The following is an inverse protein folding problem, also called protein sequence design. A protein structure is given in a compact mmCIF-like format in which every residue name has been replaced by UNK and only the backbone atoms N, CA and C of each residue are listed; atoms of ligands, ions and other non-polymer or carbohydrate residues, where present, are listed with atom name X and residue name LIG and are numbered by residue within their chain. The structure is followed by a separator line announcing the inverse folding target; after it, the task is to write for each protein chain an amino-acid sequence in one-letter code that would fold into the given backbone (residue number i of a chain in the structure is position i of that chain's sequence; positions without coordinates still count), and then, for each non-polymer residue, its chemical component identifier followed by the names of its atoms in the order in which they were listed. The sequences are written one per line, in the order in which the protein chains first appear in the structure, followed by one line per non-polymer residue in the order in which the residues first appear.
data_IF_683703588511
#
_entry.id   IF_683703588511
#
_cell.length_a   1.000
_cell.length_b   1.000
_cell.length_c   1.000
_cell.angle_alpha   90.00
_cell.angle_beta   90.00
_cell.angle_gamma   90.00
#
_symmetry.space_group_name_H-M   'P 1'
#
loop_
_entity.id
_entity.type
_entity.pdbx_description
1 polymer ?
#
# COMPACT_ATOMS: atom_id res chain seq x y z
N UNK A 1 1.15 11.92 -14.38
CA UNK A 1 1.96 11.91 -13.06
C UNK A 1 0.86 12.07 -12.24
N UNK A 2 0.98 11.89 -10.79
CA UNK A 2 -0.05 11.40 -9.73
C UNK A 2 0.54 12.88 -8.85
N UNK A 3 -0.61 13.69 -8.56
CA UNK A 3 0.06 14.44 -7.43
C UNK A 3 -0.03 14.56 -6.38
N UNK A 4 0.54 14.29 -5.52
CA UNK A 4 0.27 13.56 -4.04
C UNK A 4 -0.76 14.82 -3.23
N UNK A 5 -0.22 16.11 -3.34
CA UNK A 5 -0.72 16.85 -2.76
C UNK A 5 -2.67 17.07 -2.50
N UNK A 6 -2.54 16.49 -3.46
CA UNK A 6 -4.65 16.32 -4.14
C UNK A 6 -4.87 15.11 -3.24
N UNK A 7 -3.91 14.18 -2.72
CA UNK A 7 -4.88 13.43 -2.65
C UNK A 7 -5.06 13.34 -1.15
N UNK A 8 -6.32 13.18 -0.98
CA UNK A 8 -7.20 12.92 -0.11
C UNK A 8 -8.13 11.83 1.36
N UNK A 9 -7.98 10.68 -0.29
CA UNK A 9 -8.32 9.31 0.27
C UNK A 9 -7.36 8.42 0.33
N UNK A 10 -6.71 7.73 1.18
CA UNK A 10 -5.45 6.68 0.96
C UNK A 10 -6.14 5.75 1.82
N UNK A 11 -6.26 4.26 1.00
CA UNK A 11 -6.74 3.08 1.54
C UNK A 11 -5.51 2.44 1.77
N UNK A 12 -5.21 1.89 3.23
CA UNK A 12 -4.54 0.90 3.61
C UNK A 12 -4.59 -0.51 3.78
N UNK A 13 -3.81 -1.16 2.73
CA UNK A 13 -4.28 -2.67 2.45
C UNK A 13 -3.15 -3.57 3.33
N UNK A 14 -3.54 -4.43 4.52
CA UNK A 14 -2.26 -5.08 4.94
C UNK A 14 -2.31 -6.91 4.51
N UNK A 15 -1.17 -6.91 3.35
CA UNK A 15 -0.72 -7.87 2.90
C UNK A 15 -1.21 -9.39 3.26
N UNK A 16 -0.82 -9.32 4.99
CA UNK A 16 -0.93 -10.79 5.46
C UNK A 16 -2.17 -10.64 5.81
N UNK A 17 -3.51 -10.15 5.48
CA UNK A 17 -4.93 -10.52 5.21
C UNK A 17 -5.75 -10.80 4.17
N UNK A 18 -6.46 -12.15 4.64
CA UNK A 18 -7.26 -11.79 3.32
C UNK A 18 -8.19 -10.78 2.88
N UNK A 19 -8.37 -10.58 1.78
CA UNK A 19 -9.23 -9.82 1.02
C UNK A 19 -10.30 -10.30 -0.15
N UNK A 20 -11.52 -10.45 -0.02
CA UNK A 20 -12.46 -10.62 -1.45
C UNK A 20 -11.94 -10.30 -2.38
N UNK A 21 -12.29 -10.99 -3.66
CA UNK A 21 -12.22 -9.67 -4.88
C UNK A 21 -13.64 -8.68 -4.59
N UNK A 22 -14.39 -9.35 -4.18
CA UNK A 22 -15.47 -8.15 -3.95
C UNK A 22 -15.28 -6.73 -3.33
N UNK A 23 -14.55 -7.31 -2.11
CA UNK A 23 -14.17 -6.18 -1.21
C UNK A 23 -13.03 -5.23 -1.78
N UNK A 24 -12.10 -5.74 -2.80
CA UNK A 24 -11.49 -5.18 -3.32
C UNK A 24 -11.38 -4.11 -4.12
N UNK A 25 -12.54 -4.46 -4.74
CA UNK A 25 -13.11 -4.15 -5.99
C UNK A 25 -14.14 -2.77 -5.35
N UNK A 26 -14.66 -2.99 -4.35
CA UNK A 26 -15.44 -2.13 -3.73
C UNK A 26 -14.25 -0.92 -3.13
N UNK A 27 -13.54 -0.74 -2.37
CA UNK A 27 -12.60 -0.34 -2.23
C UNK A 27 -11.79 0.48 -3.25
N UNK A 28 -11.26 -0.46 -4.32
CA UNK A 28 -10.68 0.53 -5.09
C UNK A 28 -11.67 1.34 -6.29
N UNK A 29 -12.71 1.08 -6.46
CA UNK A 29 -13.62 1.85 -6.91
C UNK A 29 -14.32 2.75 -5.89
N UNK A 30 -13.88 3.25 -4.86
CA UNK A 30 -14.61 3.80 -3.96
C UNK A 30 -13.94 5.54 -3.73
N UNK A 31 -13.45 5.46 -5.08
CA UNK A 31 -13.17 6.98 -5.27
C UNK A 31 -11.79 7.32 -4.34
N UNK A 32 -11.26 6.44 -3.78
CA UNK A 32 -9.74 6.21 -3.12
C UNK A 32 -8.92 6.83 -4.11
N UNK A 33 -8.04 7.51 -3.73
CA UNK A 33 -7.26 8.19 -4.24
C UNK A 33 -5.82 7.49 -4.74
N UNK A 34 -5.51 6.84 -3.87
CA UNK A 34 -4.39 5.53 -3.97
C UNK A 34 -4.28 4.61 -2.72
N UNK A 35 -3.94 3.10 -3.34
CA UNK A 35 -3.64 2.13 -2.28
C UNK A 35 -2.52 2.35 -1.80
N UNK A 36 -2.18 2.30 -0.29
CA UNK A 36 -1.46 1.47 0.32
C UNK A 36 -1.55 0.40 0.86
N UNK A 37 0.15 -0.44 0.49
CA UNK A 37 0.17 -1.77 0.85
C UNK A 37 1.13 -1.58 2.02
N UNK A 38 0.80 -2.28 3.00
CA UNK A 38 2.03 -2.07 4.31
C UNK A 38 1.26 -3.10 5.73
N UNK A 39 1.93 -3.40 6.78
CA UNK A 39 1.55 -3.98 7.87
C UNK A 39 3.03 -4.57 8.55
N UNK A 40 2.66 -4.48 9.91
CA UNK A 40 3.41 -5.12 10.40
C UNK A 40 4.10 -6.25 10.68
N UNK A 41 2.90 -7.64 10.64
CA UNK A 41 3.51 -8.42 11.08
C UNK A 41 3.03 -9.78 10.22
N UNK A 42 3.99 -10.48 9.41
CA UNK A 42 3.61 -11.96 8.88
C UNK A 42 3.53 -11.00 7.21
N UNK A 43 4.13 -10.04 6.69
CA UNK A 43 4.05 -9.21 5.85
C UNK A 43 5.29 -10.03 5.07
N UNK A 44 5.15 -10.79 3.93
CA UNK A 44 6.09 -11.57 2.99
C UNK A 44 6.12 -10.93 1.77
N UNK A 45 7.18 -10.86 1.22
CA UNK A 45 7.37 -10.78 -0.54
C UNK A 45 5.86 -11.57 -1.42
N UNK A 46 6.04 -12.93 -1.04
CA UNK A 46 4.50 -13.59 -1.79
C UNK A 46 3.61 -12.79 -1.08
N UNK A 47 3.04 -12.41 -0.24
CA UNK A 47 1.78 -12.05 -0.34
C UNK A 47 1.70 -10.39 -0.55
N UNK A 48 2.56 -9.75 -0.33
CA UNK A 48 2.78 -8.38 -1.00
C UNK A 48 2.53 -8.21 -2.76
N UNK A 49 3.28 -9.33 -3.05
CA UNK A 49 3.58 -9.35 -4.59
C UNK A 49 1.80 -9.56 -5.30
N UNK A 50 1.41 -10.74 -4.21
CA UNK A 50 -0.08 -11.44 -4.35
C UNK A 50 -0.78 -10.03 -4.39
N UNK A 51 -1.18 -9.00 -3.64
CA UNK A 51 -1.67 -8.43 -3.19
C UNK A 51 -1.36 -6.94 -4.69
N UNK A 52 -0.36 -6.74 -4.96
CA UNK A 52 -0.26 -5.80 -5.80
C UNK A 52 -0.53 -6.39 -6.73
N UNK A 53 -0.73 -7.43 -7.58
CA UNK A 53 -0.80 -7.85 -8.78
C UNK A 53 -2.54 -7.95 -9.04
N UNK A 54 -3.17 -8.05 -7.62
CA UNK A 54 -4.63 -7.67 -7.44
C UNK A 54 -4.63 -6.23 -7.79
N UNK A 55 -4.35 -5.48 -7.30
CA UNK A 55 -4.63 -3.88 -6.88
C UNK A 55 -4.37 -3.11 -8.09
N UNK A 56 -3.43 -3.54 -9.01
CA UNK A 56 -2.26 -3.40 -10.28
C UNK A 56 -3.87 -3.35 -11.66
N UNK A 57 -5.05 -4.18 -10.94
CA UNK A 57 -6.22 -4.36 -12.41
C UNK A 57 -6.86 -2.70 -12.20
N UNK A 58 -6.65 -2.61 -10.75
CA UNK A 58 -7.18 -0.54 -11.14
C UNK A 58 -6.28 0.56 -11.43
N UNK A 59 -6.82 1.78 -12.09
CA UNK A 59 -5.71 2.67 -12.38
C UNK A 59 -5.70 3.91 -11.14
N UNK A 60 -5.23 3.17 -10.46
CA UNK A 60 -4.75 3.92 -8.75
C UNK A 60 -3.21 3.49 -8.41
N UNK A 61 -2.64 4.63 -8.29
CA UNK A 61 -1.37 4.44 -7.86
C UNK A 61 -1.13 3.65 -6.36
N UNK A 62 -0.32 3.04 -6.56
CA UNK A 62 0.61 2.36 -5.86
C UNK A 62 1.24 2.40 -4.31
N UNK A 63 1.20 3.11 -2.81
CA UNK A 63 2.28 3.33 -2.20
C UNK A 63 2.84 1.90 -1.48
N UNK A 64 4.16 1.87 -1.49
CA UNK A 64 4.27 0.70 -0.38
C UNK A 64 4.80 1.60 1.18
N UNK A 65 4.28 1.02 2.25
CA UNK A 65 5.15 1.55 3.56
C UNK A 65 5.77 0.65 3.96
N UNK A 66 7.25 1.03 4.15
CA UNK A 66 8.08 0.41 4.45
C UNK A 66 8.41 0.79 5.88
N UNK A 67 8.00 -0.36 6.67
CA UNK A 67 8.05 -0.64 8.28
C UNK A 67 9.67 -1.02 8.40
N UNK A 68 10.48 -1.70 7.77
CA UNK A 68 11.47 -1.98 7.24
C UNK A 68 12.52 -1.98 6.20
N UNK A 69 14.12 -0.97 6.81
CA UNK A 69 14.79 -0.79 5.67
C UNK A 69 15.17 -1.58 4.37
N UNK A 70 14.86 -2.83 5.13
CA UNK A 70 15.70 -4.08 4.23
C UNK A 70 14.51 -4.49 3.47
N UNK A 71 13.08 -4.12 3.49
CA UNK A 71 11.66 -4.73 3.30
C UNK A 71 11.43 -4.20 1.49
N UNK A 72 12.43 -3.09 0.90
CA UNK A 72 12.12 -2.42 -0.12
C UNK A 72 11.78 -3.48 -1.58
N UNK A 73 10.34 -2.97 -1.59
CA UNK A 73 10.63 -4.23 -3.05
C UNK A 73 10.25 -2.98 -3.96
N UNK A 74 10.76 -3.46 -5.13
CA UNK A 74 10.32 -2.83 -6.50
C UNK A 74 9.08 -2.83 -6.81
N UNK A 75 8.34 -1.80 -8.11
CA UNK A 75 6.95 -1.86 -8.62
C UNK A 75 5.91 -0.68 -7.98
N UNK A 76 6.48 -0.47 -6.96
CA UNK A 76 5.51 0.48 -6.72
C UNK A 76 5.77 2.04 -7.22
N UNK A 77 4.56 2.76 -6.91
CA UNK A 77 4.67 3.82 -7.56
C UNK A 77 5.34 5.13 -6.30
N UNK A 78 4.74 4.83 -4.90
CA UNK A 78 5.40 5.83 -4.02
C UNK A 78 6.24 4.78 -3.14
N UNK A 79 6.57 5.58 -2.17
CA UNK A 79 7.16 4.20 -1.10
C UNK A 79 7.28 5.92 0.01
N UNK A 80 6.36 4.87 1.08
CA UNK A 80 5.71 6.23 2.37
C UNK A 80 7.10 5.26 3.74
N UNK A 81 8.07 5.89 4.05
CA UNK A 81 8.64 5.42 5.03
C UNK A 81 8.22 6.37 6.56
N UNK A 82 7.31 5.67 7.39
CA UNK A 82 6.83 6.19 8.70
C UNK A 82 8.19 6.73 9.28
N UNK A 83 8.69 7.79 9.15
CA UNK A 83 9.85 8.46 10.44
C UNK A 83 8.91 8.54 11.55
N UNK A 84 9.67 7.12 12.87
CA UNK A 84 9.02 7.60 13.81
C UNK A 84 10.11 8.33 14.68
N UNK A 85 9.91 9.49 14.26
CA UNK A 85 11.12 10.52 14.94
C UNK A 85 10.68 10.59 16.24
N UNK A 86 11.52 9.40 17.16
CA UNK A 86 11.05 10.25 18.54
C UNK A 86 12.43 9.85 18.96
N UNK A 87 13.00 10.78 18.77
CA UNK A 87 13.36 10.70 19.19
C UNK A 87 13.73 10.95 19.89
N UNK A 88 13.55 10.63 20.44
CA UNK A 88 13.89 10.56 20.99
C UNK A 88 14.45 10.55 21.39
N UNK A 89 14.68 10.71 21.80
CA UNK A 89 15.11 10.45 22.01
C UNK A 89 14.96 10.73 21.66
#
# INVERSE_FOLDING_TARGET
MYDIKKWKHIFKLDPAKSISDEDLDAICMSQTDAIMIGGTDDVTEDNVIQLMSRVRRYPLPLVFEISNIESVMPGFDFYFVPTVLNSTN
#
